data_IF_034959021787
#
_entry.id   IF_034959021787
#
_cell.length_a   1.000
_cell.length_b   1.000
_cell.length_c   1.000
_cell.angle_alpha   90.00
_cell.angle_beta   90.00
_cell.angle_gamma   90.00
#
_symmetry.space_group_name_H-M   'P 1'
#
loop_
_entity.id
_entity.type
_entity.pdbx_description
1 polymer ?
#
# COMPACT_ATOMS: atom_id res chain seq x y z
N UNK A 1 10.31 22.52 -1.51
CA UNK A 1 10.16 21.11 -1.14
C UNK A 1 8.91 20.78 -2.00
N UNK A 2 8.70 20.11 -2.83
CA UNK A 2 7.34 19.26 -3.18
C UNK A 2 6.65 19.02 -2.70
N UNK A 3 5.63 19.47 -1.38
CA UNK A 3 4.72 18.00 -0.73
C UNK A 3 4.01 17.70 -2.06
N UNK A 4 3.98 16.30 -1.62
CA UNK A 4 2.99 15.10 -2.62
C UNK A 4 1.50 14.90 -1.81
N UNK A 5 0.75 16.17 -2.44
CA UNK A 5 -0.91 16.17 -2.42
C UNK A 5 -1.27 15.12 -2.90
N UNK A 6 -0.96 14.51 -3.61
CA UNK A 6 -2.03 13.46 -4.28
C UNK A 6 -0.49 12.27 -4.94
N UNK A 7 -0.98 10.91 -4.20
CA UNK A 7 0.02 9.71 -5.16
C UNK A 7 -0.81 9.47 -5.99
N UNK A 8 -0.06 9.75 -7.63
CA UNK A 8 -0.48 8.70 -8.72
C UNK A 8 0.01 7.79 -9.27
N UNK A 9 0.03 7.35 -10.32
CA UNK A 9 -0.09 5.78 -10.93
C UNK A 9 1.98 5.63 -10.89
N UNK A 10 2.29 7.16 -11.42
CA UNK A 10 3.91 6.73 -11.93
C UNK A 10 4.60 6.71 -10.28
N UNK A 11 4.29 7.80 -9.45
CA UNK A 11 5.10 7.84 -7.79
C UNK A 11 4.61 6.60 -6.86
N UNK A 12 3.17 5.44 -7.45
CA UNK A 12 3.33 4.27 -6.70
C UNK A 12 4.42 3.48 -7.59
N UNK A 13 4.57 3.47 -9.04
CA UNK A 13 5.13 2.69 -9.60
C UNK A 13 7.07 2.93 -9.28
N UNK A 14 7.27 3.99 -9.03
CA UNK A 14 8.86 4.15 -8.67
C UNK A 14 8.84 3.87 -7.01
N UNK A 15 8.13 4.18 -6.23
CA UNK A 15 8.09 3.35 -5.23
C UNK A 15 8.38 2.01 -4.36
N UNK A 16 7.30 1.76 -5.66
CA UNK A 16 7.28 -0.02 -6.09
C UNK A 16 8.66 -0.17 -6.49
N UNK A 17 9.63 -0.23 -7.83
CA UNK A 17 10.71 -0.46 -8.58
C UNK A 17 11.61 -0.36 -7.19
N UNK A 18 11.89 0.71 -6.44
CA UNK A 18 12.79 0.70 -5.68
C UNK A 18 12.69 0.02 -4.40
N UNK A 19 11.63 -0.23 -3.62
CA UNK A 19 11.15 -0.90 -2.44
C UNK A 19 11.05 -2.02 -2.37
N UNK A 20 10.27 -2.28 -3.77
CA UNK A 20 10.19 -4.06 -3.91
C UNK A 20 11.52 -4.25 -4.58
N UNK A 21 12.16 -4.01 -5.07
CA UNK A 21 13.39 -5.20 -5.65
C UNK A 21 13.96 -6.49 -4.82
N UNK A 22 13.67 -6.57 -3.33
CA UNK A 22 13.47 -8.13 -2.77
C UNK A 22 12.52 -8.43 -2.40
N UNK A 23 11.23 -8.09 -2.43
CA UNK A 23 9.90 -8.73 -2.47
C UNK A 23 9.79 -9.73 -3.05
N UNK A 24 9.34 -11.17 -1.84
CA UNK A 24 8.61 -11.85 -1.89
C UNK A 24 7.49 -12.30 -1.35
N UNK A 25 6.79 -12.44 -2.20
CA UNK A 25 5.07 -12.78 -1.47
C UNK A 25 4.91 -14.08 -0.59
N UNK A 26 4.58 -13.26 0.59
CA UNK A 26 4.14 -14.50 1.56
C UNK A 26 3.45 -15.68 1.53
N UNK A 27 2.80 -15.74 0.70
CA UNK A 27 1.96 -16.57 0.55
C UNK A 27 2.50 -18.08 -0.38
N UNK A 28 2.98 -17.50 -1.43
CA UNK A 28 3.50 -18.35 -2.61
C UNK A 28 4.95 -18.47 -2.69
N UNK A 29 6.05 -17.42 -2.20
CA UNK A 29 7.59 -17.24 -2.36
C UNK A 29 7.85 -16.52 -3.25
N UNK A 30 6.65 -16.20 -4.04
CA UNK A 30 7.19 -16.00 -5.51
C UNK A 30 7.76 -14.08 -5.47
N UNK A 31 8.78 -14.18 -6.51
CA UNK A 31 9.51 -12.90 -6.51
C UNK A 31 9.47 -11.75 -7.32
N UNK A 32 8.28 -11.72 -8.30
CA UNK A 32 7.59 -11.57 -9.34
C UNK A 32 7.59 -10.28 -8.50
N UNK A 33 7.11 -8.81 -9.42
CA UNK A 33 6.65 -7.61 -8.88
C UNK A 33 5.09 -8.08 -8.70
N UNK A 34 4.74 -7.39 -7.84
CA UNK A 34 2.91 -7.76 -7.59
C UNK A 34 2.29 -6.35 -8.29
N UNK A 35 1.93 -6.52 -8.94
CA UNK A 35 0.89 -6.27 -9.88
C UNK A 35 0.13 -4.87 -9.07
N UNK A 36 -0.24 -3.29 -9.52
CA UNK A 36 -0.80 -2.22 -8.71
C UNK A 36 -2.10 -2.54 -9.67
N UNK A 37 -3.27 -2.43 -8.73
CA UNK A 37 -4.60 -2.76 -8.97
C UNK A 37 -5.18 -1.42 -9.21
N UNK A 38 -5.25 -1.23 -10.49
CA UNK A 38 -5.92 -0.07 -11.64
C UNK A 38 -7.54 -0.19 -12.01
N UNK A 39 -8.14 0.86 -11.46
CA UNK A 39 -9.43 1.00 -12.66
C UNK A 39 -9.07 0.86 -13.78
N UNK A 40 -10.31 0.34 -14.46
CA UNK A 40 -10.02 0.77 -16.63
C UNK A 40 -10.13 1.81 -17.03
N UNK A 41 -10.02 3.08 -15.85
CA UNK A 41 -9.46 4.15 -15.89
C UNK A 41 -7.88 5.00 -15.77
N UNK A 42 -7.18 3.90 -15.53
CA UNK A 42 -5.71 3.56 -14.64
C UNK A 42 -5.79 4.25 -13.62
N UNK A 43 -6.77 4.67 -12.62
CA UNK A 43 -6.64 5.71 -11.33
C UNK A 43 -6.33 4.33 -10.39
N UNK A 44 -5.68 4.34 -9.51
CA UNK A 44 -5.40 3.73 -8.31
C UNK A 44 -6.24 3.31 -7.45
N UNK A 45 -6.52 2.30 -7.46
CA UNK A 45 -7.67 2.35 -6.47
C UNK A 45 -7.19 2.06 -5.17
N UNK A 46 -7.57 2.82 -4.53
CA UNK A 46 -7.11 3.14 -2.92
C UNK A 46 -8.41 2.40 -2.05
N UNK A 47 -7.77 1.48 -1.17
CA UNK A 47 -8.67 1.06 0.23
C UNK A 47 -8.22 1.46 1.02
N UNK A 48 -9.27 1.42 1.81
CA UNK A 48 -9.03 1.88 3.51
C UNK A 48 -9.26 1.00 4.60
N UNK A 49 -7.79 0.83 5.46
CA UNK A 49 -7.54 -0.48 6.21
C UNK A 49 -7.93 0.43 7.71
N UNK A 50 -9.02 -0.10 8.50
CA UNK A 50 -9.35 0.17 9.48
C UNK A 50 -9.19 -0.73 10.75
N UNK A 51 -7.98 0.08 11.57
CA UNK A 51 -7.83 -0.86 12.50
C UNK A 51 -8.76 -0.65 13.77
N UNK A 52 -8.76 -1.94 14.36
CA UNK A 52 -10.03 -1.59 15.48
C UNK A 52 -9.03 -2.30 16.82
N UNK A 53 -9.80 -1.74 18.22
CA UNK A 53 -9.07 -2.39 19.32
C UNK A 53 -10.36 -2.95 19.94
N UNK A 54 -10.00 -4.68 20.08
CA UNK A 54 -11.24 -4.92 20.79
C UNK A 54 -10.76 -5.12 21.87
N UNK A 55 -11.74 -5.11 22.67
CA UNK A 55 -11.76 -5.07 24.23
C UNK A 55 -11.48 -7.15 24.49
N UNK A 56 -10.99 -7.50 25.56
CA UNK A 56 -10.13 -8.58 25.99
C UNK A 56 -11.42 -9.33 26.32
N UNK A 57 -12.58 -9.24 26.61
CA UNK A 57 -13.93 -9.51 27.12
C UNK A 57 -14.67 -9.49 25.85
N UNK A 58 -14.35 -9.36 24.30
CA UNK A 58 -15.29 -8.92 23.13
C UNK A 58 -16.23 -7.84 23.03
N UNK A 59 -16.52 -7.29 24.44
CA UNK A 59 -18.05 -6.05 24.62
C UNK A 59 -17.82 -4.85 23.98
N UNK A 60 -16.38 -4.62 23.62
CA UNK A 60 -16.46 -3.59 22.84
C UNK A 60 -15.73 -3.59 21.31
N UNK A 61 -15.56 -2.49 20.22
CA UNK A 61 -14.39 -2.47 19.34
C UNK A 61 -14.64 -0.90 19.17
N UNK A 62 -13.85 -0.67 19.05
CA UNK A 62 -13.55 1.13 18.59
C UNK A 62 -12.35 1.34 17.61
N UNK A 63 -12.55 1.71 16.72
CA UNK A 63 -11.85 2.14 16.11
C UNK A 63 -10.96 3.12 16.34
N UNK A 64 -9.10 2.85 16.23
CA UNK A 64 -8.35 3.03 16.56
C UNK A 64 -7.81 4.17 15.65
N UNK A 65 -7.82 3.54 14.00
CA UNK A 65 -6.98 4.53 12.87
C UNK A 65 -8.03 3.70 11.84
N UNK A 66 -7.43 4.37 10.70
CA UNK A 66 -8.17 4.35 9.10
C UNK A 66 -6.84 5.25 8.74
N UNK A 67 -6.24 4.27 7.68
CA UNK A 67 -5.43 4.35 6.47
C UNK A 67 -6.24 4.03 5.32
N UNK A 68 -5.66 5.16 4.57
CA UNK A 68 -5.55 4.55 2.53
C UNK A 68 -4.52 3.91 2.80
N UNK A 69 -4.81 2.43 1.60
CA UNK A 69 -4.15 1.72 1.44
C UNK A 69 -3.96 1.24 0.36
N UNK A 70 -2.55 1.36 -0.51
CA UNK A 70 -2.67 0.17 -1.86
C UNK A 70 -2.70 -0.46 -2.01
N UNK A 71 -3.34 -1.64 -2.56
CA UNK A 71 -3.38 -2.63 -2.40
C UNK A 71 -2.34 -2.99 -3.45
N UNK A 72 -1.86 -4.22 -3.67
CA UNK A 72 -0.76 -4.92 -4.49
C UNK A 72 -1.29 -6.35 -5.02
N UNK A 73 -1.58 -6.64 -6.07
CA UNK A 73 -1.49 -8.57 -5.71
C UNK A 73 -0.49 -9.06 -6.73
N UNK A 74 -0.50 -10.41 -5.70
CA UNK A 74 0.83 -10.98 -6.58
C UNK A 74 0.40 -11.62 -7.78
N UNK A 75 1.12 -11.78 -8.93
CA UNK A 75 0.46 -12.32 -9.78
C UNK A 75 0.35 -13.98 -10.29
N UNK A 76 0.67 -14.25 -9.51
CA UNK A 76 1.45 -16.10 -9.35
C UNK A 76 -0.05 -17.07 -8.32
N UNK A 77 -0.48 -16.20 -7.23
CA UNK A 77 -1.17 -16.80 -6.82
C UNK A 77 -2.33 -15.68 -6.47
N UNK A 78 -2.78 -14.28 -6.75
CA UNK A 78 -3.61 -13.75 -6.63
C UNK A 78 -3.68 -13.22 -4.81
N UNK A 79 -2.83 -13.31 -4.70
CA UNK A 79 -2.72 -12.50 -2.76
C UNK A 79 -2.31 -11.29 -2.83
N UNK A 80 -3.26 -10.21 -2.32
CA UNK A 80 -3.48 -8.98 -2.10
C UNK A 80 -2.94 -8.52 -1.02
N UNK A 81 -1.52 -8.14 -1.05
CA UNK A 81 -1.32 -7.05 -0.03
C UNK A 81 -1.56 -5.55 -0.02
N UNK A 82 -1.75 -4.92 1.20
CA UNK A 82 -2.09 -3.46 1.25
C UNK A 82 -1.04 -2.64 2.07
N UNK A 83 -0.42 -2.08 1.51
CA UNK A 83 0.78 -0.80 1.70
C UNK A 83 -0.51 0.47 2.42
N UNK A 84 0.07 0.51 3.45
CA UNK A 84 -0.06 1.94 4.34
C UNK A 84 0.51 3.18 3.17
N UNK A 85 -0.57 3.74 2.57
CA UNK A 85 0.01 5.18 2.00
C UNK A 85 0.78 6.31 2.14
N UNK A 86 0.49 6.33 3.78
CA UNK A 86 1.69 7.18 4.52
C UNK A 86 2.82 6.56 4.39
N UNK A 87 3.86 5.33 4.25
CA UNK A 87 4.81 4.65 4.01
C UNK A 87 5.19 5.31 3.14
N UNK A 88 4.08 5.50 1.52
CA UNK A 88 5.03 5.78 0.79
C UNK A 88 4.58 7.53 0.39
N UNK A 89 4.29 8.01 0.70
CA UNK A 89 4.39 9.41 1.01
C UNK A 89 5.83 9.70 1.69
N UNK A 90 5.70 9.16 3.18
CA UNK A 90 7.00 9.36 4.09
C UNK A 90 7.81 9.07 3.41
N UNK A 91 8.27 8.04 2.33
CA UNK A 91 9.06 7.56 1.03
C UNK A 91 9.82 8.91 0.50
N UNK A 92 8.38 9.60 -0.19
CA UNK A 92 8.82 10.45 -1.35
C UNK A 92 9.06 11.80 -0.51
N UNK A 93 8.63 12.06 0.48
CA UNK A 93 9.08 13.28 1.56
C UNK A 93 10.53 13.07 2.12
N UNK A 94 11.50 11.93 2.25
CA UNK A 94 12.45 11.95 2.81
C UNK A 94 13.32 11.29 1.97
N UNK A 95 13.21 11.11 0.72
CA UNK A 95 13.61 10.49 -0.45
C UNK A 95 14.50 12.15 -0.74
N UNK A 96 13.66 13.14 -0.42
CA UNK A 96 14.09 14.76 -1.37
C UNK A 96 14.02 14.51 -2.39
N UNK A 97 12.82 15.61 -3.22
CA UNK A 97 12.84 15.77 -4.41
C UNK A 97 13.96 16.59 -4.97
N UNK A 98 15.48 16.40 -4.22
CA UNK A 98 16.10 17.35 -4.97
C UNK A 98 16.64 16.90 -6.37
#
# INVERSE_FOLDING_TARGET
MKHIGLLTKELADEFLEDRLSKYKCSCCQNIDKPALLVTPDNDISFSILNLYQISIDNSSSNKIMETPTLPLMCQNCGHIHHLAALVILDYFSNKGMA
#
